data_IF_239659645244
#
_entry.id   IF_239659645244
#
_cell.length_a   1.000
_cell.length_b   1.000
_cell.length_c   1.000
_cell.angle_alpha   90.00
_cell.angle_beta   90.00
_cell.angle_gamma   90.00
#
_symmetry.space_group_name_H-M   'P 1'
#
loop_
_entity.id
_entity.type
_entity.pdbx_description
1 polymer ?
#
# COMPACT_ATOMS: atom_id res chain seq x y z
N UNK A 1 25.55 -9.76 -15.81
CA UNK A 1 25.11 -9.77 -14.43
C UNK A 1 24.38 -8.66 -14.50
N UNK A 2 23.01 -9.18 -13.76
CA UNK A 2 22.28 -8.02 -13.66
C UNK A 2 22.11 -7.04 -12.57
N UNK A 3 22.39 -6.43 -12.93
CA UNK A 3 22.25 -4.72 -11.87
C UNK A 3 21.30 -4.61 -11.11
N UNK A 4 21.53 -4.21 -9.80
CA UNK A 4 20.27 -3.94 -9.02
C UNK A 4 20.17 -2.56 -9.15
N UNK A 5 18.65 -2.24 -9.03
CA UNK A 5 17.93 -0.37 -9.27
C UNK A 5 17.72 -0.26 -8.37
N UNK A 6 17.71 1.14 -7.89
CA UNK A 6 16.15 1.69 -7.10
C UNK A 6 15.12 2.04 -7.26
N UNK A 7 14.27 1.82 -6.98
CA UNK A 7 12.80 1.46 -7.30
C UNK A 7 12.07 2.18 -6.17
N UNK A 8 11.51 3.50 -6.82
CA UNK A 8 10.55 4.31 -5.97
C UNK A 8 9.33 3.81 -5.73
N UNK A 9 8.83 3.75 -4.52
CA UNK A 9 7.33 3.40 -4.05
C UNK A 9 6.48 4.22 -3.44
N UNK A 10 5.56 4.66 -4.02
CA UNK A 10 4.32 5.46 -3.31
C UNK A 10 3.29 5.02 -2.90
N UNK A 11 3.81 4.69 -1.47
CA UNK A 11 2.31 4.29 -0.42
C UNK A 11 1.96 5.39 0.68
N UNK A 12 1.90 4.93 1.66
CA UNK A 12 1.69 5.62 2.44
C UNK A 12 2.64 6.92 2.88
N UNK A 13 3.81 6.87 2.20
CA UNK A 13 4.89 7.36 2.59
C UNK A 13 5.78 7.00 1.17
N UNK A 14 6.96 8.09 0.78
CA UNK A 14 7.64 7.15 -0.29
C UNK A 14 8.61 6.80 0.00
N UNK A 15 8.82 5.43 -0.65
CA UNK A 15 10.00 4.63 0.00
C UNK A 15 10.57 4.13 -1.01
N UNK A 16 12.13 4.12 -0.96
CA UNK A 16 13.46 3.49 -1.95
C UNK A 16 13.83 1.97 -1.75
N UNK A 17 13.56 1.36 -2.38
CA UNK A 17 14.32 -0.22 -2.36
C UNK A 17 14.93 -0.22 -3.44
N UNK A 18 15.65 -1.38 -2.80
CA UNK A 18 16.94 -1.81 -3.65
C UNK A 18 16.24 -3.10 -4.45
N UNK A 19 15.68 -3.07 -6.07
CA UNK A 19 15.59 -3.98 -6.87
C UNK A 19 15.84 -4.29 -7.88
N UNK A 20 15.35 -5.59 -8.68
CA UNK A 20 15.55 -5.72 -10.21
C UNK A 20 14.39 -5.47 -11.26
N UNK A 21 14.59 -4.95 -12.15
CA UNK A 21 13.39 -4.92 -12.86
C UNK A 21 14.15 -5.91 -14.22
N UNK A 22 12.90 -6.39 -14.17
CA UNK A 22 13.08 -7.78 -15.90
C UNK A 22 11.56 -7.39 -16.28
N UNK A 23 11.85 -7.12 -17.55
CA UNK A 23 10.75 -6.97 -18.55
C UNK A 23 9.42 -5.89 -18.27
N UNK A 24 9.80 -4.96 -17.59
CA UNK A 24 9.54 -4.33 -16.83
C UNK A 24 8.79 -4.21 -15.58
N UNK A 25 8.86 -5.57 -14.77
CA UNK A 25 8.34 -5.68 -13.48
C UNK A 25 9.50 -6.01 -12.53
N UNK A 26 8.97 -5.28 -11.33
CA UNK A 26 9.91 -4.90 -9.81
C UNK A 26 9.53 -6.22 -9.24
N UNK A 27 11.00 -6.24 -9.22
CA UNK A 27 11.22 -7.67 -8.44
C UNK A 27 12.28 -7.02 -6.79
N UNK A 28 11.27 -7.34 -5.71
CA UNK A 28 12.41 -7.11 -4.45
C UNK A 28 12.73 -7.36 -3.52
N UNK A 29 13.32 -7.39 -2.26
CA UNK A 29 13.79 -8.51 -1.70
C UNK A 29 12.31 -8.90 -0.69
N UNK A 30 12.71 -10.20 -0.20
CA UNK A 30 11.49 -10.53 1.34
C UNK A 30 11.44 -9.29 2.19
N UNK A 31 12.28 -8.34 2.96
CA UNK A 31 12.32 -7.68 4.44
C UNK A 31 12.11 -6.49 3.55
N UNK A 32 11.92 -6.04 2.07
CA UNK A 32 10.88 -5.16 1.50
C UNK A 32 9.53 -5.36 1.75
N UNK A 33 9.14 -6.00 1.55
CA UNK A 33 7.85 -6.71 1.57
C UNK A 33 7.02 -6.66 2.96
N UNK A 34 7.65 -6.19 4.69
CA UNK A 34 7.54 -5.66 5.89
C UNK A 34 7.66 -4.58 5.75
N UNK A 35 8.84 -3.49 5.05
CA UNK A 35 8.56 -2.13 4.79
C UNK A 35 7.40 -1.53 3.92
N UNK A 36 7.20 -1.88 2.89
CA UNK A 36 6.35 -1.42 2.43
C UNK A 36 4.75 -1.65 2.26
N UNK A 37 4.42 -2.97 3.19
CA UNK A 37 2.99 -3.71 3.55
C UNK A 37 2.94 -3.78 5.34
N UNK A 38 3.81 -4.03 5.69
CA UNK A 38 3.80 -4.42 6.95
C UNK A 38 3.57 -5.77 7.11
N UNK A 39 3.44 -6.77 6.07
CA UNK A 39 3.83 -8.30 5.97
C UNK A 39 4.71 -9.00 5.97
N UNK A 40 4.74 -9.81 6.75
CA UNK A 40 6.42 -10.86 7.08
C UNK A 40 6.25 -11.60 5.42
N UNK A 41 7.56 -12.12 5.00
CA UNK A 41 7.48 -13.16 4.12
C UNK A 41 8.13 -14.42 5.18
N UNK A 42 7.35 -15.42 5.40
CA UNK A 42 7.58 -17.00 6.53
C UNK A 42 7.39 -18.31 5.38
N UNK A 43 8.26 -19.40 6.32
CA UNK A 43 7.70 -20.70 5.37
C UNK A 43 6.58 -20.89 4.67
N UNK A 44 5.04 -20.52 5.18
CA UNK A 44 4.06 -20.46 5.39
C UNK A 44 3.49 -19.53 4.44
N UNK A 45 3.76 -18.45 4.12
CA UNK A 45 3.83 -17.75 3.14
C UNK A 45 3.67 -16.16 3.61
N UNK A 46 2.82 -15.20 3.26
CA UNK A 46 2.64 -13.87 3.81
C UNK A 46 1.83 -13.48 4.95
N UNK A 47 2.74 -13.42 5.82
CA UNK A 47 2.25 -13.37 7.34
C UNK A 47 1.90 -11.87 7.80
N UNK A 48 0.84 -11.59 8.78
CA UNK A 48 0.71 -10.14 8.97
C UNK A 48 -0.06 -10.62 10.59
N UNK A 49 -0.14 -10.11 11.74
CA UNK A 49 -0.47 -10.68 13.07
C UNK A 49 -0.33 -12.07 12.81
N UNK A 50 -1.38 -12.75 13.49
CA UNK A 50 -2.57 -13.94 13.46
C UNK A 50 -2.76 -14.83 11.99
N UNK A 51 -2.43 -13.36 10.99
CA UNK A 51 -3.19 -14.12 9.59
C UNK A 51 -2.23 -14.39 8.52
N UNK A 52 -2.09 -15.56 7.54
CA UNK A 52 -1.37 -15.81 7.29
C UNK A 52 -1.73 -16.08 5.71
N UNK A 53 -1.34 -15.93 4.43
CA UNK A 53 -1.44 -16.06 3.46
C UNK A 53 -0.72 -16.77 2.61
N UNK A 54 -1.18 -18.40 2.04
CA UNK A 54 0.00 -19.07 1.82
C UNK A 54 0.50 -18.67 0.04
N UNK A 55 1.20 -18.84 0.10
CA UNK A 55 2.14 -18.35 -1.50
C UNK A 55 1.87 -19.68 -1.76
N UNK A 56 0.87 -20.25 -3.13
CA UNK A 56 0.89 -21.13 -3.86
C UNK A 56 2.21 -21.53 -4.86
N UNK A 57 2.79 -22.41 -4.54
CA UNK A 57 3.92 -22.74 -5.56
C UNK A 57 4.95 -21.42 -5.97
N UNK A 58 5.15 -20.44 -5.25
CA UNK A 58 6.06 -19.42 -6.07
C UNK A 58 5.79 -19.20 -7.81
N UNK A 59 4.97 -19.64 -8.57
CA UNK A 59 5.64 -19.45 -9.90
C UNK A 59 4.88 -17.85 -9.69
N UNK A 60 5.71 -17.03 -10.73
CA UNK A 60 5.53 -15.99 -10.91
C UNK A 60 5.64 -15.02 -9.84
N UNK A 61 5.55 -15.08 -8.43
CA UNK A 61 5.83 -14.61 -7.53
C UNK A 61 7.15 -14.41 -6.89
N UNK A 62 7.91 -15.41 -6.91
CA UNK A 62 9.52 -15.30 -6.71
C UNK A 62 10.15 -16.00 -7.87
N UNK A 63 11.38 -14.82 -8.12
CA UNK A 63 12.26 -15.21 -9.31
C UNK A 63 13.78 -14.46 -8.96
N UNK A 64 14.25 -15.94 -8.80
CA UNK A 64 15.90 -16.00 -8.44
C UNK A 64 15.43 -15.31 -6.88
N UNK A 65 15.12 -15.51 -6.05
CA UNK A 65 15.05 -15.33 -5.05
C UNK A 65 14.49 -13.74 -3.88
N UNK A 66 13.92 -13.38 -5.50
CA UNK A 66 13.21 -11.88 -5.13
C UNK A 66 11.74 -12.24 -5.05
N UNK A 67 10.95 -10.63 -4.76
CA UNK A 67 9.54 -11.58 -5.01
C UNK A 67 8.86 -9.92 -6.02
N UNK A 68 8.07 -10.45 -6.85
CA UNK A 68 7.91 -9.94 -8.05
C UNK A 68 6.34 -8.81 -6.67
N UNK A 69 6.86 -7.33 -6.82
CA UNK A 69 6.49 -6.62 -5.92
C UNK A 69 4.49 -6.40 -6.68
N UNK A 70 4.20 -6.12 -7.73
CA UNK A 70 2.84 -6.07 -8.06
C UNK A 70 1.83 -7.53 -7.69
N UNK A 71 2.46 -8.45 -8.15
CA UNK A 71 2.09 -9.51 -7.51
C UNK A 71 1.45 -10.11 -6.34
N UNK A 72 2.77 -9.62 -5.39
CA UNK A 72 2.87 -9.40 -3.78
C UNK A 72 1.37 -8.47 -3.30
N UNK A 73 1.66 -6.99 -3.87
CA UNK A 73 0.62 -6.04 -3.40
C UNK A 73 -1.20 -6.81 -3.75
N UNK A 74 -1.17 -7.29 -4.97
CA UNK A 74 -2.69 -8.08 -5.23
C UNK A 74 -2.86 -9.38 -4.59
N UNK A 75 -1.81 -9.88 -4.06
CA UNK A 75 -2.56 -11.49 -3.02
C UNK A 75 -3.03 -10.63 -1.82
N UNK A 76 -2.39 -9.67 -0.94
CA UNK A 76 -2.91 -8.64 0.10
C UNK A 76 -3.49 -7.37 -0.03
N UNK A 77 -4.75 -7.48 -1.34
CA UNK A 77 -5.50 -6.74 -1.94
C UNK A 77 -5.36 -5.36 -2.11
N UNK A 78 -4.12 -4.82 -2.13
CA UNK A 78 -3.28 -3.51 -2.85
C UNK A 78 -3.77 -3.62 -4.15
N UNK A 79 -4.43 -2.17 -4.46
CA UNK A 79 -4.45 -1.80 -5.74
C UNK A 79 -2.93 -1.27 -6.55
N UNK A 80 -2.36 -1.18 -7.63
CA UNK A 80 -0.97 -1.26 -7.80
C UNK A 80 -0.84 -0.65 -9.27
N UNK A 81 -0.26 0.64 -9.40
CA UNK A 81 0.02 0.81 -10.81
C UNK A 81 1.89 0.79 -10.70
N UNK A 82 2.33 0.02 -12.01
CA UNK A 82 3.92 -0.14 -12.25
C UNK A 82 4.49 0.53 -13.32
N UNK A 83 4.98 1.85 -13.23
CA UNK A 83 5.77 2.71 -14.56
C UNK A 83 7.25 1.85 -13.99
N UNK A 84 7.87 1.24 -15.48
CA UNK A 84 8.99 1.18 -15.39
C UNK A 84 9.68 1.66 -16.11
N UNK A 85 9.05 2.75 -16.52
CA UNK A 85 10.61 4.19 -17.38
C UNK A 85 10.91 4.70 -16.27
N UNK A 86 9.58 4.97 -15.22
CA UNK A 86 10.18 5.97 -14.29
C UNK A 86 10.95 5.04 -13.26
N UNK A 87 10.79 3.94 -12.99
CA UNK A 87 11.12 3.15 -11.57
C UNK A 87 10.29 3.15 -10.78
N UNK A 88 8.89 3.30 -10.95
CA UNK A 88 8.26 3.63 -9.90
C UNK A 88 7.35 3.08 -9.44
N UNK A 89 7.01 2.70 -8.56
CA UNK A 89 5.48 1.88 -7.88
C UNK A 89 4.59 2.80 -7.12
N UNK A 90 3.15 2.46 -7.29
CA UNK A 90 2.41 3.34 -6.75
C UNK A 90 1.19 2.27 -5.71
N UNK A 91 1.15 2.17 -4.67
CA UNK A 91 0.00 0.81 -3.61
C UNK A 91 -0.34 2.07 -3.10
N UNK A 92 -1.75 1.87 -3.76
CA UNK A 92 -2.96 2.04 -3.28
C UNK A 92 -3.13 1.53 -1.58
N UNK A 93 -4.29 2.51 -1.18
CA UNK A 93 -4.94 2.08 0.37
C UNK A 93 -5.53 0.82 -0.20
N UNK A 94 -5.46 -0.72 0.99
CA UNK A 94 -6.39 -1.73 0.97
C UNK A 94 -7.78 -1.59 0.45
N UNK A 95 -8.08 -2.60 -0.84
CA UNK A 95 -9.61 -2.55 -1.05
C UNK A 95 -10.31 -2.98 -0.28
N UNK A 96 -9.95 -3.38 0.74
CA UNK A 96 -11.07 -3.87 1.92
C UNK A 96 -11.11 -2.33 3.08
N UNK A 97 -10.19 -1.31 2.58
CA UNK A 97 -10.41 -0.45 3.51
C UNK A 97 -11.56 0.27 2.84
N UNK A 98 -11.64 0.34 1.38
CA UNK A 98 -13.19 1.45 1.12
C UNK A 98 -14.56 0.20 0.76
N UNK A 99 -14.28 -1.03 0.76
CA UNK A 99 -15.18 -1.78 1.00
C UNK A 99 -15.95 -1.75 1.93
N UNK A 100 -14.92 -1.51 3.44
CA UNK A 100 -15.85 -1.14 4.72
C UNK A 100 -16.35 -0.07 4.55
N UNK A 101 -15.70 0.85 4.59
CA UNK A 101 -16.48 2.27 4.13
C UNK A 101 -17.60 2.43 3.35
N UNK A 102 -17.55 1.47 2.29
CA UNK A 102 -19.16 1.71 1.44
C UNK A 102 -20.21 1.30 2.36
N UNK A 103 -19.82 -0.27 3.08
CA UNK A 103 -20.89 -1.14 3.74
C UNK A 103 -21.51 -0.41 5.03
N UNK A 104 -20.39 0.07 5.71
CA UNK A 104 -20.39 0.21 7.31
C UNK A 104 -20.92 1.82 7.47
N UNK A 105 -21.09 2.80 6.25
CA UNK A 105 -21.13 4.00 6.01
C UNK A 105 -20.62 5.26 7.31
N UNK A 106 -19.68 4.61 8.33
CA UNK A 106 -18.77 5.21 9.15
C UNK A 106 -17.70 5.89 8.52
N UNK A 107 -18.02 6.95 8.84
CA UNK A 107 -17.20 8.04 8.16
C UNK A 107 -15.73 8.21 9.58
N UNK A 108 -14.71 8.06 8.80
CA UNK A 108 -13.15 8.00 9.70
C UNK A 108 -12.93 9.40 10.58
N UNK A 109 -12.76 9.08 12.05
CA UNK A 109 -12.39 10.44 12.79
C UNK A 109 -11.27 11.10 12.33
N UNK A 110 -11.09 11.65 10.84
CA UNK A 110 -10.28 12.32 10.22
C UNK A 110 -10.05 13.74 10.95
N UNK A 111 -8.90 14.26 11.67
CA UNK A 111 -7.94 15.35 12.31
C UNK A 111 -7.47 16.60 10.90
N UNK A 112 -7.97 17.52 10.75
CA UNK A 112 -7.80 18.53 9.77
C UNK A 112 -7.71 20.02 10.52
N UNK A 113 -6.77 21.11 10.08
CA UNK A 113 -6.26 22.04 10.77
C UNK A 113 -7.43 22.85 10.30
N UNK A 114 -8.13 23.50 11.36
CA UNK A 114 -9.14 24.60 10.44
C UNK A 114 -8.45 25.71 9.76
N UNK A 115 -9.48 27.06 9.89
CA UNK A 115 -8.81 28.13 9.12
C UNK A 115 -7.74 29.34 9.92
N UNK A 116 -7.62 28.40 11.53
CA UNK A 116 -6.71 29.08 12.76
C UNK A 116 -5.54 28.56 12.60
N UNK A 117 -5.98 27.29 12.14
CA UNK A 117 -4.32 26.19 11.91
C UNK A 117 -4.71 25.36 12.95
N UNK A 118 -5.76 25.41 13.78
CA UNK A 118 -6.20 24.75 15.01
C UNK A 118 -6.70 23.08 14.67
N UNK A 119 -6.05 22.15 14.84
CA UNK A 119 -6.29 20.86 14.72
C UNK A 119 -8.07 20.61 14.58
N UNK A 120 -8.92 19.77 14.48
CA UNK A 120 -10.19 19.58 14.62
C UNK A 120 -10.24 18.08 14.35
N UNK A 121 -11.08 17.86 15.69
CA UNK A 121 -11.39 16.13 14.82
C UNK A 121 -12.55 15.98 14.31
N UNK A 122 -12.96 15.03 13.56
CA UNK A 122 -14.56 14.82 13.00
C UNK A 122 -15.48 14.88 14.48
N UNK A 123 -15.32 14.13 15.06
CA UNK A 123 -15.90 13.68 16.40
C UNK A 123 -15.79 15.03 17.57
N UNK A 124 -15.64 16.01 17.24
CA UNK A 124 -15.71 17.42 17.96
C UNK A 124 -16.84 18.24 17.29
N UNK A 125 -17.52 17.58 16.04
CA UNK A 125 -18.89 17.56 16.04
C UNK A 125 -20.11 16.63 16.27
N UNK A 126 -19.91 15.76 17.50
CA UNK A 126 -20.66 14.25 17.19
C UNK A 126 -21.91 15.18 18.07
N UNK A 127 -22.94 14.40 17.71
CA UNK A 127 -24.17 15.17 18.35
C UNK A 127 -25.17 16.12 16.78
N UNK A 128 -24.26 16.39 16.32
CA UNK A 128 -24.88 17.24 15.30
C UNK A 128 -25.26 17.32 13.96
N UNK A 129 -25.82 17.52 13.06
CA UNK A 129 -25.76 17.46 11.56
C UNK A 129 -24.11 17.95 11.29
N UNK A 130 -23.44 16.82 10.09
CA UNK A 130 -22.58 17.33 9.42
C UNK A 130 -22.57 17.19 8.14
N UNK A 131 -22.16 17.88 7.58
CA UNK A 131 -21.85 17.87 6.25
C UNK A 131 -20.13 18.46 5.55
N UNK A 132 -19.63 17.42 5.08
CA UNK A 132 -18.13 17.48 4.47
C UNK A 132 -18.15 17.92 3.18
N UNK A 133 -17.50 18.80 2.57
CA UNK A 133 -17.57 19.77 1.77
C UNK A 133 -16.16 19.62 1.40
N UNK A 134 -15.69 18.97 0.36
CA UNK A 134 -14.26 18.67 -0.45
C UNK A 134 -14.42 19.36 -1.93
N UNK A 135 -13.57 20.79 -1.78
CA UNK A 135 -13.82 21.82 -2.71
C UNK A 135 -12.17 21.75 -3.58
N UNK A 136 -12.01 22.45 -4.97
CA UNK A 136 -10.72 22.77 -5.08
C UNK A 136 -11.66 24.37 -5.74
N UNK A 137 -10.29 25.38 -5.38
CA UNK A 137 -11.05 26.74 -6.09
C UNK A 137 -10.96 26.65 -7.53
N UNK A 138 -10.08 25.53 -8.54
CA UNK A 138 -10.04 25.44 -9.67
C UNK A 138 -9.64 24.39 -9.98
#
# INVERSE_FOLDING_TARGET
MQTTHDITVLADSVISVSGKWRDGVPYINAGDVELIFGWEVKSEGLCKDDACIPLPNQRGIADEGRLHLGQVAKLIGHPTLIDSETQTVVIGQPSAVRSSALKDRIAPDFKLPDIDGIDRALSDWAGKKRLLVAFSSW
#
